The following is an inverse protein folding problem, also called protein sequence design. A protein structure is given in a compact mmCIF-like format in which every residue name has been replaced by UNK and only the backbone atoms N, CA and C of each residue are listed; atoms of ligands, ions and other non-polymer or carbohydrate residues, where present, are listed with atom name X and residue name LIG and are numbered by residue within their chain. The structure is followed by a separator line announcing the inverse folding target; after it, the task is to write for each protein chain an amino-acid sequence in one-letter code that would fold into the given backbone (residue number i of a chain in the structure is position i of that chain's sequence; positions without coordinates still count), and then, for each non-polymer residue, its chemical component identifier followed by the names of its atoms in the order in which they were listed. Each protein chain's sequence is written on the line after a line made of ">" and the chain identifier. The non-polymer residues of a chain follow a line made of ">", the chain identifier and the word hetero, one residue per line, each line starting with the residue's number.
data_IF_814486037486
#
_entry.id   IF_814486037486
#
_cell.length_a   1.000
_cell.length_b   1.000
_cell.length_c   1.000
_cell.angle_alpha   90.00
_cell.angle_beta   90.00
_cell.angle_gamma   90.00
#
_symmetry.space_group_name_H-M   'P 1'
#
loop_
_entity.id
_entity.type
_entity.pdbx_description
1 polymer ?
#
# COMPACT_ATOMS: atom_id res chain seq x y z
N UNK A 1 -36.10 -40.89 32.12
CA UNK A 1 -35.25 -39.97 31.74
C UNK A 1 -34.86 -40.06 30.21
N UNK A 2 -35.52 -38.96 29.72
CA UNK A 2 -35.58 -38.74 28.12
C UNK A 2 -34.39 -37.93 27.80
N UNK A 3 -33.02 -38.06 27.34
CA UNK A 3 -32.69 -37.12 27.09
C UNK A 3 -32.95 -36.58 25.86
N UNK A 4 -33.15 -34.73 26.01
CA UNK A 4 -33.09 -34.47 23.94
C UNK A 4 -31.84 -33.94 23.90
N UNK A 5 -31.57 -34.58 22.26
CA UNK A 5 -30.45 -34.13 22.09
C UNK A 5 -30.85 -32.61 21.23
N UNK A 6 -29.89 -31.76 21.14
CA UNK A 6 -30.53 -30.13 20.91
C UNK A 6 -29.18 -30.45 19.34
N UNK A 7 -29.56 -30.79 18.47
CA UNK A 7 -29.18 -30.32 17.13
C UNK A 7 -28.97 -28.88 17.55
N UNK A 8 -27.48 -28.58 17.43
CA UNK A 8 -27.57 -26.95 16.78
C UNK A 8 -27.08 -26.98 15.33
N UNK A 9 -28.14 -26.01 14.79
CA UNK A 9 -27.81 -25.65 13.67
C UNK A 9 -27.05 -24.97 13.06
N UNK A 10 -25.86 -24.82 12.74
CA UNK A 10 -24.96 -23.76 12.22
C UNK A 10 -25.34 -23.14 10.74
N UNK A 11 -25.74 -22.06 10.86
CA UNK A 11 -26.34 -21.52 10.02
C UNK A 11 -24.74 -20.88 9.04
N UNK A 12 -24.91 -21.58 8.04
CA UNK A 12 -23.23 -20.59 7.47
C UNK A 12 -24.20 -19.18 7.16
N UNK A 13 -23.66 -18.14 7.30
CA UNK A 13 -23.70 -16.74 6.18
C UNK A 13 -23.55 -17.14 5.08
N UNK A 14 -24.50 -16.56 4.25
CA UNK A 14 -24.25 -16.68 2.99
C UNK A 14 -22.92 -15.29 1.72
N UNK A 15 -22.47 -16.11 1.72
CA UNK A 15 -21.12 -15.43 1.02
C UNK A 15 -21.16 -14.82 0.37
N UNK A 16 -20.63 -13.10 0.75
CA UNK A 16 -21.07 -11.50 -0.19
C UNK A 16 -21.04 -12.30 -1.45
N UNK A 17 -22.17 -11.44 -1.88
CA UNK A 17 -22.51 -11.62 -3.55
C UNK A 17 -20.94 -11.01 -4.02
N UNK A 18 -20.42 -11.30 -5.05
CA UNK A 18 -19.37 -11.34 -6.24
C UNK A 18 -19.64 -9.59 -6.42
N UNK A 19 -18.85 -8.51 -6.70
CA UNK A 19 -18.79 -7.50 -7.10
C UNK A 19 -18.77 -7.53 -8.42
N UNK A 20 -19.58 -6.58 -9.14
CA UNK A 20 -19.62 -6.69 -10.44
C UNK A 20 -18.21 -5.59 -11.17
N UNK A 21 -17.72 -5.75 -11.93
CA UNK A 21 -16.64 -5.39 -12.51
C UNK A 21 -15.33 -5.68 -12.22
N UNK A 22 -15.31 -6.43 -10.93
CA UNK A 22 -13.54 -7.41 -10.67
C UNK A 22 -13.78 -8.34 -11.67
N UNK A 23 -12.13 -8.17 -12.23
CA UNK A 23 -11.62 -9.37 -12.41
C UNK A 23 -10.47 -10.39 -12.05
N UNK A 24 -10.64 -11.47 -12.16
CA UNK A 24 -10.00 -12.01 -12.45
C UNK A 24 -8.41 -12.77 -12.63
N UNK A 25 -8.22 -11.97 -13.78
CA UNK A 25 -7.13 -12.07 -14.91
C UNK A 25 -6.10 -10.86 -15.24
N UNK A 26 -6.21 -10.20 -13.85
CA UNK A 26 -5.36 -8.77 -13.60
C UNK A 26 -4.26 -8.91 -14.46
N UNK A 27 -3.18 -9.78 -14.32
CA UNK A 27 -1.64 -10.46 -14.40
C UNK A 27 -1.71 -10.28 -16.50
N UNK A 28 -3.06 -10.88 -16.70
CA UNK A 28 -2.99 -10.95 -18.24
C UNK A 28 -3.45 -9.50 -18.85
N UNK A 29 -4.41 -8.59 -18.22
CA UNK A 29 -4.77 -7.45 -18.60
C UNK A 29 -3.43 -6.57 -18.51
N UNK A 30 -2.56 -6.66 -17.69
CA UNK A 30 -1.16 -6.02 -17.48
C UNK A 30 -0.32 -6.20 -18.22
N UNK A 31 -0.55 -7.73 -18.65
CA UNK A 31 0.81 -8.01 -19.54
C UNK A 31 2.22 -8.11 -18.87
N UNK A 32 3.24 -9.10 -18.94
CA UNK A 32 4.66 -9.26 -18.67
C UNK A 32 5.29 -8.04 -18.26
N UNK A 33 5.23 -6.79 -18.44
CA UNK A 33 5.91 -5.80 -18.13
C UNK A 33 5.24 -5.10 -16.69
N UNK A 34 3.78 -5.63 -16.50
CA UNK A 34 3.21 -4.89 -15.24
C UNK A 34 3.62 -5.63 -13.68
N UNK A 35 3.48 -4.62 -12.78
CA UNK A 35 4.23 -4.57 -11.26
C UNK A 35 5.48 -4.05 -11.37
N UNK A 36 6.06 -3.17 -12.35
CA UNK A 36 6.81 -2.01 -11.60
C UNK A 36 7.08 -1.10 -12.86
N UNK A 37 6.30 -1.13 -14.56
CA UNK A 37 6.33 0.08 -15.46
C UNK A 37 4.55 0.30 -15.12
N UNK A 38 4.53 0.93 -16.13
CA UNK A 38 3.10 1.29 -16.23
C UNK A 38 2.13 2.06 -15.33
N UNK A 39 2.77 3.15 -14.90
CA UNK A 39 2.20 3.99 -13.33
C UNK A 39 1.23 4.32 -13.55
N UNK A 40 0.64 4.62 -14.96
CA UNK A 40 -0.66 4.99 -14.98
C UNK A 40 -1.52 4.21 -15.89
N UNK A 41 -1.01 3.15 -16.32
CA UNK A 41 -1.85 2.21 -17.03
C UNK A 41 -3.07 1.51 -16.46
N UNK A 42 -4.09 1.64 -17.12
CA UNK A 42 -5.62 1.22 -16.06
C UNK A 42 -4.88 -0.48 -15.58
N UNK A 43 -5.58 -0.84 -14.70
CA UNK A 43 -5.83 -2.19 -14.26
C UNK A 43 -7.04 -2.53 -14.59
N UNK A 44 -7.85 -3.51 -14.10
CA UNK A 44 -9.05 -3.84 -13.83
C UNK A 44 -8.91 -3.53 -12.07
N UNK A 45 -9.72 -3.90 -11.87
CA UNK A 45 -10.25 -4.01 -10.34
C UNK A 45 -10.47 -5.10 -10.13
N UNK A 46 -9.77 -5.85 -9.39
CA UNK A 46 -9.50 -6.94 -8.29
C UNK A 46 -9.82 -7.10 -6.74
N UNK A 47 -10.55 -8.51 -6.83
CA UNK A 47 -10.93 -8.81 -5.44
C UNK A 47 -8.94 -9.31 -4.33
N UNK A 48 -8.96 -8.53 -3.71
CA UNK A 48 -7.65 -9.06 -2.72
C UNK A 48 -8.11 -10.52 -1.69
N UNK A 49 -9.14 -9.59 -0.70
CA UNK A 49 -9.48 -10.66 0.67
C UNK A 49 -10.60 -10.21 1.05
N UNK A 50 -11.92 -10.35 1.40
CA UNK A 50 -12.97 -9.76 1.48
C UNK A 50 -13.00 -8.54 1.35
N UNK A 51 -13.27 -7.89 2.12
CA UNK A 51 -13.71 -6.36 1.89
C UNK A 51 -12.79 -5.23 1.48
N UNK A 52 -11.75 -5.98 0.29
CA UNK A 52 -10.10 -5.51 0.29
C UNK A 52 -10.07 -5.54 -1.39
N UNK A 53 -9.82 -4.77 -1.77
CA UNK A 53 -9.84 -4.89 -3.41
C UNK A 53 -8.65 -3.57 -4.15
N UNK A 54 -8.14 -4.07 -5.14
CA UNK A 54 -6.79 -3.51 -6.06
C UNK A 54 -8.14 -2.70 -6.69
N UNK A 55 -7.84 -1.39 -6.78
CA UNK A 55 -8.30 -0.75 -7.62
C UNK A 55 -7.02 0.43 -8.22
N UNK A 56 -5.94 0.16 -8.22
CA UNK A 56 -4.70 0.67 -9.01
C UNK A 56 -4.15 0.65 -10.20
N UNK A 57 -3.03 0.67 -10.54
CA UNK A 57 -2.94 0.88 -12.09
C UNK A 57 -1.73 -0.88 -12.70
N UNK A 58 -1.36 -0.97 -13.40
CA UNK A 58 -0.84 -2.14 -13.95
C UNK A 58 1.14 -1.93 -13.12
N UNK A 59 1.18 -0.75 -12.45
CA UNK A 59 2.29 -0.31 -11.98
C UNK A 59 1.96 -0.04 -10.65
N UNK A 60 0.73 0.40 -9.91
CA UNK A 60 0.72 0.91 -8.78
C UNK A 60 -0.13 0.45 -8.12
N UNK A 61 0.21 -0.15 -7.21
CA UNK A 61 -1.13 -1.02 -5.95
C UNK A 61 -1.69 0.20 -4.99
N UNK A 62 -3.19 0.54 -5.37
CA UNK A 62 -4.07 0.79 -5.12
C UNK A 62 -4.82 0.31 -4.00
N UNK A 63 -5.39 0.35 -2.53
CA UNK A 63 -6.33 -0.82 -2.33
C UNK A 63 -7.12 0.38 -1.78
N UNK A 64 -8.78 -0.43 -1.92
CA UNK A 64 -9.96 0.23 -1.38
C UNK A 64 -10.31 -0.85 -0.17
N UNK A 65 -10.82 -0.42 1.16
CA UNK A 65 -11.48 -1.64 1.88
C UNK A 65 -12.75 -0.86 2.29
N UNK A 66 -13.22 -1.73 2.28
CA UNK A 66 -14.71 -1.40 2.69
C UNK A 66 -15.04 -1.42 4.20
N UNK A 67 -15.43 -0.21 4.79
CA UNK A 67 -16.03 0.19 6.02
C UNK A 67 -17.44 -0.05 6.42
N UNK A 68 -17.85 -0.38 7.64
CA UNK A 68 -19.66 0.18 8.43
C UNK A 68 -19.46 1.16 8.27
N UNK A 69 -18.12 2.22 7.98
CA UNK A 69 -18.40 3.93 8.35
C UNK A 69 -17.75 4.51 6.97
N UNK A 70 -17.38 3.44 6.10
CA UNK A 70 -17.45 4.45 4.60
C UNK A 70 -16.14 3.49 4.13
N UNK A 71 -15.62 4.15 2.84
CA UNK A 71 -14.64 3.27 2.44
C UNK A 71 -13.49 3.98 3.07
N UNK A 72 -12.12 3.34 2.94
CA UNK A 72 -10.61 3.62 2.95
C UNK A 72 -9.79 3.25 1.62
N UNK A 73 -8.88 4.13 1.64
CA UNK A 73 -8.10 4.15 0.35
C UNK A 73 -7.19 4.60 0.78
N UNK A 74 -5.75 3.40 0.03
CA UNK A 74 -4.88 3.47 0.77
C UNK A 74 -4.06 3.75 -0.72
N UNK A 75 -3.04 4.70 -0.86
CA UNK A 75 -2.35 5.52 -2.06
C UNK A 75 -3.44 5.52 -3.27
N UNK A 76 -2.87 6.00 -4.22
CA UNK A 76 -4.08 6.97 -5.19
C UNK A 76 -3.19 6.75 -6.63
N UNK A 77 -1.87 6.07 -6.62
CA UNK A 77 -1.03 6.09 -7.76
C UNK A 77 -1.08 7.75 -8.66
N UNK A 78 0.32 7.93 -9.04
CA UNK A 78 0.40 9.50 -10.38
C UNK A 78 -1.20 9.88 -10.34
N UNK A 79 -0.68 11.62 -10.04
CA UNK A 79 -1.74 12.38 -10.54
C UNK A 79 -3.24 11.94 -11.67
N UNK A 80 -2.11 11.45 -12.81
CA UNK A 80 -2.77 10.94 -13.94
C UNK A 80 -3.91 9.81 -13.73
N UNK A 81 -3.23 8.90 -12.88
CA UNK A 81 -3.77 7.87 -12.22
C UNK A 81 -5.36 7.58 -11.64
N UNK A 82 -5.51 9.06 -11.06
CA UNK A 82 -6.25 8.99 -10.04
C UNK A 82 -8.04 9.04 -10.96
N UNK A 83 -8.16 9.71 -11.85
CA UNK A 83 -9.69 9.09 -12.31
C UNK A 83 -10.02 7.86 -13.19
N UNK A 84 -8.71 7.08 -13.07
CA UNK A 84 -8.79 5.68 -13.26
C UNK A 84 -9.31 5.12 -12.16
N UNK A 85 -8.54 4.65 -10.90
CA UNK A 85 -8.48 4.56 -9.30
C UNK A 85 -10.11 5.26 -9.47
N UNK A 86 -10.50 6.08 -9.52
CA UNK A 86 -11.78 6.35 -9.02
C UNK A 86 -12.99 5.58 -10.45
N UNK A 87 -12.78 5.49 -11.13
CA UNK A 87 -13.36 4.90 -12.39
C UNK A 87 -13.43 3.25 -11.61
N UNK A 88 -12.34 3.05 -11.56
CA UNK A 88 -12.46 1.52 -11.00
C UNK A 88 -13.38 0.94 -9.49
N UNK A 89 -12.94 2.24 -8.70
CA UNK A 89 -14.10 2.41 -7.63
C UNK A 89 -15.90 2.13 -8.05
N UNK A 90 -16.26 3.08 -8.79
CA UNK A 90 -17.38 2.63 -9.20
C UNK A 90 -17.71 1.72 -10.21
N UNK A 91 -16.56 1.05 -11.25
CA UNK A 91 -16.90 -0.61 -11.38
C UNK A 91 -17.19 -1.38 -10.37
N UNK A 92 -16.77 -1.54 -9.27
CA UNK A 92 -17.29 -2.30 -8.23
C UNK A 92 -18.40 -1.89 -7.52
N UNK A 93 -19.10 -0.83 -8.08
CA UNK A 93 -20.20 -0.60 -7.49
C UNK A 93 -20.31 0.34 -6.52
N UNK A 94 -19.28 0.95 -6.12
CA UNK A 94 -18.83 2.31 -5.07
C UNK A 94 -19.60 3.43 -5.46
N UNK A 95 -19.57 4.17 -4.51
CA UNK A 95 -19.60 5.49 -5.05
C UNK A 95 -18.69 6.28 -3.98
N UNK A 96 -17.46 6.78 -4.87
CA UNK A 96 -16.23 7.07 -4.75
C UNK A 96 -16.46 8.43 -3.11
N UNK A 97 -17.71 8.97 -3.58
CA UNK A 97 -17.99 9.97 -2.09
C UNK A 97 -18.11 9.50 -0.84
N UNK A 98 -17.93 7.97 -0.86
CA UNK A 98 -18.36 7.22 0.39
C UNK A 98 -16.37 7.15 0.80
N UNK A 99 -15.52 7.75 0.10
CA UNK A 99 -14.25 7.57 0.90
C UNK A 99 -14.62 8.34 2.06
N UNK A 100 -14.13 7.95 3.09
CA UNK A 100 -13.65 9.23 4.04
C UNK A 100 -12.52 8.90 4.80
N UNK A 101 -11.32 7.82 4.41
CA UNK A 101 -9.94 8.30 4.63
C UNK A 101 -9.23 7.76 3.61
N UNK A 102 -8.30 8.38 3.26
CA UNK A 102 -6.75 8.58 2.86
C UNK A 102 -5.52 8.12 3.54
N UNK A 103 -5.17 7.13 3.33
CA UNK A 103 -4.06 6.42 3.84
C UNK A 103 -2.88 6.35 2.65
N UNK A 104 -1.23 6.46 3.11
CA UNK A 104 -0.28 6.52 2.09
C UNK A 104 0.95 5.68 2.82
N UNK A 105 1.45 5.03 1.98
CA UNK A 105 2.77 4.26 1.80
C UNK A 105 4.01 5.25 1.60
N UNK A 106 4.49 5.46 0.99
CA UNK A 106 5.71 6.37 0.40
C UNK A 106 4.94 7.83 0.18
N UNK A 107 5.78 9.04 0.20
CA UNK A 107 5.61 10.16 -0.36
C UNK A 107 5.62 10.66 -1.43
N UNK A 108 5.83 9.79 -1.89
CA UNK A 108 6.23 9.73 -3.77
C UNK A 108 5.25 10.40 -4.36
N UNK A 109 5.60 10.79 -5.90
CA UNK A 109 4.28 11.26 -6.74
C UNK A 109 3.91 9.61 -7.36
N UNK A 110 4.67 9.24 -7.72
CA UNK A 110 4.37 7.71 -8.22
C UNK A 110 3.10 6.88 -7.35
N UNK A 111 2.86 7.16 -6.26
CA UNK A 111 2.08 6.58 -4.81
C UNK A 111 0.94 7.60 -4.35
N UNK A 112 1.11 8.73 -4.59
CA UNK A 112 0.28 9.76 -4.17
C UNK A 112 0.03 11.54 -4.69
N UNK A 113 0.61 11.06 -6.04
CA UNK A 113 0.38 12.26 -6.67
C UNK A 113 -0.84 12.71 -6.63
N UNK A 114 -2.19 11.59 -6.65
CA UNK A 114 -3.45 11.63 -7.52
C UNK A 114 -4.23 12.20 -6.01
N UNK A 115 -3.66 12.67 -4.87
CA UNK A 115 -4.18 12.56 -3.38
C UNK A 115 -4.80 13.68 -3.05
N UNK A 116 -4.37 14.72 -3.88
CA UNK A 116 -5.22 16.00 -3.92
C UNK A 116 -6.19 16.09 -4.65
N UNK A 117 -6.25 15.39 -6.14
CA UNK A 117 -7.34 15.32 -6.86
C UNK A 117 -8.70 14.36 -6.18
N UNK A 118 -8.19 12.93 -5.34
CA UNK A 118 -9.46 12.42 -5.24
C UNK A 118 -9.87 12.93 -3.71
N UNK A 119 -8.89 13.76 -3.07
CA UNK A 119 -9.31 14.57 -1.99
C UNK A 119 -10.45 15.71 -2.43
N UNK A 120 -10.32 16.71 -3.56
CA UNK A 120 -10.89 17.19 -3.74
C UNK A 120 -12.65 16.49 -4.07
N UNK A 121 -12.37 15.50 -4.69
CA UNK A 121 -13.56 14.78 -5.22
C UNK A 121 -14.39 14.15 -4.44
N UNK A 122 -14.08 13.77 -3.01
CA UNK A 122 -14.73 12.55 -2.53
C UNK A 122 -14.48 14.10 -0.79
N UNK A 123 -13.76 14.73 -0.43
CA UNK A 123 -13.82 15.24 0.78
C UNK A 123 -13.05 14.52 1.78
N UNK A 124 -12.45 13.17 1.50
CA UNK A 124 -11.84 12.35 2.24
C UNK A 124 -10.62 13.17 3.55
N UNK A 125 -10.14 12.43 4.31
CA UNK A 125 -9.48 13.09 5.14
C UNK A 125 -8.11 12.16 5.49
N UNK A 126 -6.96 12.88 4.88
CA UNK A 126 -5.86 12.25 4.46
C UNK A 126 -4.91 12.09 6.07
N UNK A 127 -4.37 10.98 6.24
CA UNK A 127 -3.58 10.06 7.37
C UNK A 127 -2.14 10.27 7.00
N UNK A 128 -0.70 10.82 7.62
CA UNK A 128 0.21 10.51 7.21
C UNK A 128 1.50 10.31 8.01
N UNK A 129 2.34 9.64 8.01
CA UNK A 129 3.39 9.61 9.27
C UNK A 129 3.69 10.96 9.62
N UNK A 130 4.90 10.88 10.47
CA UNK A 130 5.26 12.64 10.82
C UNK A 130 6.26 13.43 9.64
N UNK A 131 7.22 12.16 9.07
CA UNK A 131 8.13 12.71 8.19
C UNK A 131 7.33 13.03 6.86
N UNK A 132 6.21 12.33 6.26
CA UNK A 132 5.78 13.01 5.24
C UNK A 132 4.80 13.97 5.00
N UNK A 133 4.38 14.07 6.17
CA UNK A 133 3.30 15.76 6.59
C UNK A 133 3.88 16.94 5.77
N UNK A 134 5.56 17.20 5.95
CA UNK A 134 5.50 18.22 4.75
C UNK A 134 5.71 17.86 3.67
N UNK A 135 6.17 17.03 2.81
CA UNK A 135 6.22 16.68 1.58
C UNK A 135 4.47 16.80 0.87
N UNK A 136 3.72 16.29 1.98
CA UNK A 136 2.39 16.40 1.22
C UNK A 136 1.89 17.41 1.56
N UNK A 137 1.98 18.65 2.64
CA UNK A 137 1.70 19.67 2.35
C UNK A 137 2.21 21.07 1.60
N UNK A 138 3.11 20.56 0.94
CA UNK A 138 3.90 21.19 0.27
C UNK A 138 3.96 21.04 -1.50
N UNK A 139 3.71 19.57 -1.41
CA UNK A 139 3.62 19.42 -3.22
C UNK A 139 5.65 18.91 -3.31
N UNK A 140 6.10 19.05 -2.27
CA UNK A 140 7.58 18.96 -2.79
C UNK A 140 8.16 17.63 -1.94
N UNK A 141 9.36 17.22 -2.53
CA UNK A 141 9.83 16.32 -2.08
C UNK A 141 10.54 17.01 -1.07
N UNK A 142 10.82 15.72 0.67
CA UNK A 142 12.04 16.03 1.67
C UNK A 142 13.29 16.40 1.12
N UNK A 143 13.98 17.13 1.90
CA UNK A 143 15.42 17.46 1.24
C UNK A 143 16.43 16.30 1.82
N UNK A 144 15.74 15.44 3.00
CA UNK A 144 16.80 14.44 3.55
C UNK A 144 16.22 13.97 2.70
N UNK A 145 15.56 13.23 1.52
CA UNK A 145 14.79 11.70 0.93
C UNK A 145 16.25 11.64 0.01
N UNK A 146 16.49 10.57 -0.03
CA UNK A 146 17.80 10.18 -1.05
C UNK A 146 17.74 10.14 -2.98
N UNK A 147 16.45 10.78 -3.23
CA UNK A 147 15.51 10.72 -4.44
C UNK A 147 15.10 12.44 -4.06
N UNK A 148 15.38 13.07 -3.54
CA UNK A 148 15.18 14.77 -3.46
C UNK A 148 15.17 15.73 -5.17
N UNK A 149 16.63 15.58 -5.43
CA UNK A 149 16.37 16.07 -6.68
C UNK A 149 16.23 15.40 -7.87
N UNK A 150 15.20 14.03 -7.94
CA UNK A 150 15.02 13.34 -9.11
C UNK A 150 13.28 13.41 -8.91
N UNK A 151 13.14 13.66 -7.77
CA UNK A 151 11.49 14.07 -7.36
C UNK A 151 11.29 15.95 -7.77
N UNK A 152 11.94 16.61 -7.35
CA UNK A 152 12.00 18.13 -7.49
C UNK A 152 11.52 17.73 -9.40
N UNK A 153 11.86 17.12 -10.35
CA UNK A 153 11.19 16.92 -11.66
C UNK A 153 9.49 16.47 -11.46
N UNK A 154 9.14 15.98 -10.46
CA UNK A 154 7.87 15.78 -10.37
C UNK A 154 6.97 16.30 -9.04
N UNK A 155 7.20 17.43 -9.29
CA UNK A 155 6.24 18.41 -8.05
C UNK A 155 4.48 17.88 -7.99
N UNK A 156 4.55 17.30 -6.86
CA UNK A 156 3.27 17.50 -7.14
C UNK A 156 1.77 18.03 -6.51
N UNK A 157 0.18 18.20 -6.63
CA UNK A 157 -0.13 19.10 -5.75
C UNK A 157 -0.29 19.17 -4.64
N UNK A 158 -0.46 20.01 -3.35
CA UNK A 158 -0.75 20.15 -2.30
C UNK A 158 -1.88 19.33 -1.76
N UNK A 159 -1.79 18.37 -0.81
CA UNK A 159 -3.15 17.63 -0.39
C UNK A 159 -3.07 18.09 1.46
N UNK A 160 -4.13 18.62 1.25
CA UNK A 160 -4.49 19.02 3.05
C UNK A 160 -4.35 17.86 4.16
N UNK A 161 -3.20 17.49 4.90
CA UNK A 161 -3.23 16.89 5.83
C UNK A 161 -3.79 16.60 7.54
N UNK A 162 -4.99 16.07 7.78
CA UNK A 162 -5.87 16.15 8.24
C UNK A 162 -5.66 15.60 9.46
N UNK A 163 -4.68 14.16 9.53
CA UNK A 163 -4.26 13.57 11.30
C UNK A 163 -2.78 13.28 10.48
N UNK A 164 -2.04 13.36 11.24
CA UNK A 164 -0.18 12.65 11.67
C UNK A 164 -0.54 11.61 12.62
N UNK A 165 0.17 10.63 12.31
CA UNK A 165 -0.29 9.26 13.21
C UNK A 165 1.35 8.79 13.15
N UNK A 166 1.63 8.62 14.67
CA UNK A 166 3.17 7.92 15.02
C UNK A 166 2.98 7.10 14.50
N UNK A 167 4.18 5.58 14.36
CA UNK A 167 4.47 4.65 14.64
C UNK A 167 3.65 4.09 15.53
N UNK A 168 2.94 2.53 15.38
CA UNK A 168 2.24 2.11 16.18
C UNK A 168 0.93 2.59 16.37
N UNK A 169 1.04 4.01 16.34
CA UNK A 169 -0.56 4.45 16.36
C UNK A 169 -1.64 3.79 15.23
N UNK A 170 -3.13 4.18 15.70
CA UNK A 170 -3.84 3.32 14.87
C UNK A 170 -5.03 4.05 14.65
N UNK A 171 -5.78 3.74 13.91
CA UNK A 171 -7.37 4.10 13.46
C UNK A 171 -8.23 2.84 13.14
N UNK A 172 -9.56 3.22 14.28
CA UNK A 172 -10.33 2.79 14.25
C UNK A 172 -11.67 3.15 13.25
N UNK A 173 -11.92 2.41 11.92
CA UNK A 173 -12.58 3.07 10.82
C UNK A 173 -14.10 1.70 11.00
N UNK A 174 -15.14 2.08 11.07
CA UNK A 174 -15.90 0.98 10.69
C UNK A 174 -15.81 -0.08 11.57
N UNK A 175 -15.18 -0.50 12.83
CA UNK A 175 -14.88 -1.32 13.17
C UNK A 175 -13.19 -2.32 12.98
N UNK A 176 -13.23 -1.79 11.80
CA UNK A 176 -11.32 -2.06 11.07
C UNK A 176 -10.33 -1.57 11.79
N UNK A 177 -9.36 -1.99 12.21
CA UNK A 177 -8.24 -1.38 12.69
C UNK A 177 -7.41 -1.46 12.23
N UNK A 178 -6.69 -0.08 11.41
CA UNK A 178 -5.45 0.01 10.71
C UNK A 178 -5.02 0.58 11.39
N UNK A 179 -3.28 0.42 11.44
CA UNK A 179 -2.07 0.52 12.21
C UNK A 179 -1.09 0.78 11.71
N UNK A 180 -0.71 1.86 11.78
CA UNK A 180 0.70 2.68 10.89
C UNK A 180 1.81 2.16 11.63
N UNK A 181 2.86 1.75 10.44
CA UNK A 181 3.96 0.99 11.68
C UNK A 181 5.37 2.10 10.41
N UNK A 182 5.63 2.92 10.92
CA UNK A 182 6.88 3.99 10.36
C UNK A 182 8.20 2.89 9.58
N UNK A 183 8.29 2.74 8.47
CA UNK A 183 10.00 2.53 8.29
C UNK A 183 10.54 3.22 6.90
N UNK A 184 11.00 3.95 7.60
CA UNK A 184 11.76 4.60 6.94
C UNK A 184 13.07 4.24 5.71
N UNK A 185 12.75 3.52 4.65
CA UNK A 185 13.29 2.55 3.93
C UNK A 185 13.88 3.25 2.92
N UNK A 186 12.60 3.61 2.39
CA UNK A 186 12.36 4.19 0.81
C UNK A 186 12.48 5.47 0.71
N UNK A 187 12.17 6.01 1.19
CA UNK A 187 11.85 8.15 1.92
C UNK A 187 12.04 7.81 3.01
N UNK A 188 11.94 9.19 3.86
CA UNK A 188 11.63 9.98 5.63
C UNK A 188 10.71 9.48 5.76
N UNK A 189 9.35 9.59 5.49
CA UNK A 189 7.96 9.55 5.36
C UNK A 189 7.32 8.11 5.28
N UNK A 190 7.81 7.25 4.63
CA UNK A 190 7.46 5.87 4.35
C UNK A 190 6.68 4.94 5.38
N UNK A 191 5.97 4.26 5.12
CA UNK A 191 4.80 3.66 6.28
C UNK A 191 3.96 2.79 5.93
N UNK A 192 4.19 1.44 6.21
CA UNK A 192 3.32 0.55 5.96
C UNK A 192 2.07 0.44 6.87
N UNK A 193 0.89 -0.16 6.30
CA UNK A 193 0.22 -0.40 7.05
C UNK A 193 -0.59 -2.32 7.17
N UNK A 194 -1.40 -1.82 8.59
CA UNK A 194 -1.74 -3.90 8.71
C UNK A 194 -3.49 -3.11 9.37
N UNK A 195 -3.91 -4.21 8.85
CA UNK A 195 -5.34 -4.46 9.66
C UNK A 195 -5.92 -5.95 9.57
N UNK A 196 -6.74 -6.30 9.74
CA UNK A 196 -7.72 -7.87 9.31
C UNK A 196 -8.77 -7.52 8.59
N UNK A 197 -8.61 -8.49 7.78
CA UNK A 197 -9.52 -9.03 6.96
C UNK A 197 -9.85 -10.08 7.18
N UNK A 198 -11.57 -9.93 7.25
CA UNK A 198 -12.01 -11.44 7.94
C UNK A 198 -13.48 -11.84 7.05
N UNK A 199 -13.21 -13.33 6.24
CA UNK A 199 -14.22 -13.88 5.94
C UNK A 199 -15.22 -15.06 7.21
N UNK A 200 -16.21 -14.17 7.53
CA UNK A 200 -16.80 -15.32 8.31
C UNK A 200 -15.83 -15.20 9.84
N UNK A 201 -15.51 -16.54 10.26
CA UNK A 201 -14.63 -16.64 11.43
C UNK A 201 -13.15 -16.25 11.54
N UNK A 202 -13.02 -16.37 9.87
CA UNK A 202 -11.63 -16.51 9.20
C UNK A 202 -11.12 -15.19 9.15
N UNK A 203 -10.24 -14.69 9.95
CA UNK A 203 -9.40 -13.17 9.83
C UNK A 203 -7.91 -13.59 9.24
N UNK A 204 -7.82 -12.65 8.29
CA UNK A 204 -5.96 -12.61 7.69
C UNK A 204 -5.73 -10.95 8.39
N UNK A 205 -4.37 -11.45 8.48
CA UNK A 205 -3.95 -9.84 8.88
C UNK A 205 -2.78 -9.10 7.17
N UNK A 206 -3.55 -8.64 6.77
CA UNK A 206 -3.11 -7.99 5.62
C UNK A 206 -1.96 -6.78 6.07
N UNK A 207 -0.75 -6.88 5.33
CA UNK A 207 0.36 -5.78 5.27
C UNK A 207 0.36 -5.12 4.17
N UNK A 208 -0.07 -3.94 4.25
CA UNK A 208 0.63 -3.18 2.38
C UNK A 208 1.92 -2.67 3.67
N UNK A 209 2.46 -3.14 2.65
CA UNK A 209 4.46 -3.14 3.19
C UNK A 209 4.78 -1.97 2.57
N UNK A 210 5.26 -0.84 2.69
CA UNK A 210 6.16 -0.17 1.63
C UNK A 210 7.30 -0.47 1.03
N UNK A 211 7.84 0.25 -0.06
CA UNK A 211 8.36 -0.21 -0.78
C UNK A 211 10.12 -0.10 0.12
N UNK A 212 11.04 -1.32 -0.45
CA UNK A 212 12.22 -1.81 0.44
C UNK A 212 13.17 -1.40 -0.48
N UNK A 213 13.36 -0.52 -1.24
CA UNK A 213 14.31 -0.31 -3.01
C UNK A 213 14.86 1.00 -1.99
N UNK A 214 16.41 0.83 -1.82
CA UNK A 214 16.91 2.26 -1.75
C UNK A 214 17.55 2.49 -3.18
N UNK A 215 16.79 3.20 -3.53
CA UNK A 215 16.82 4.52 -4.89
C UNK A 215 17.14 5.47 -4.28
N UNK A 216 18.10 6.37 -5.40
CA UNK A 216 18.39 7.90 -4.74
C UNK A 216 18.79 8.14 -6.14
N UNK A 217 19.09 9.94 -6.16
CA UNK A 217 19.16 10.88 -7.01
C UNK A 217 21.28 10.27 -7.76
N UNK A 218 21.32 10.72 -8.65
CA UNK A 218 22.65 9.78 -9.22
C UNK A 218 23.67 10.22 -8.28
N UNK A 219 23.27 11.69 -7.52
CA UNK A 219 24.62 12.30 -6.89
C UNK A 219 24.92 12.30 -5.44
N UNK A 220 23.09 10.92 -5.28
CA UNK A 220 23.01 10.66 -3.65
C UNK A 220 23.88 9.21 -3.42
N UNK A 221 24.80 9.46 -2.28
CA UNK A 221 25.49 8.30 -2.01
C UNK A 221 25.17 7.67 -0.60
N UNK A 222 24.45 6.45 -0.37
CA UNK A 222 24.12 6.01 0.90
C UNK A 222 25.21 6.04 2.02
N UNK A 223 26.70 5.79 1.10
CA UNK A 223 27.75 5.36 2.18
C UNK A 223 28.56 6.89 2.87
N UNK A 224 27.96 7.94 2.39
CA UNK A 224 27.73 9.26 3.12
C UNK A 224 27.12 9.40 4.37
N UNK A 225 25.99 8.95 4.28
CA UNK A 225 25.02 9.41 4.66
C UNK A 225 23.92 7.83 5.87
N UNK A 226 25.37 8.29 7.03
CA UNK A 226 24.98 6.97 7.59
C UNK A 226 23.70 7.09 8.42
N UNK A 227 23.28 8.19 8.96
CA UNK A 227 22.16 8.26 9.62
C UNK A 227 21.15 7.47 8.82
N UNK A 228 21.02 8.03 7.58
CA UNK A 228 20.24 7.58 6.69
C UNK A 228 20.02 6.19 6.28
N UNK A 229 21.11 5.17 6.28
CA UNK A 229 21.45 3.72 6.56
C UNK A 229 21.09 3.47 7.67
N UNK A 230 20.73 3.99 8.81
CA UNK A 230 20.70 3.48 9.83
C UNK A 230 19.10 3.45 9.89
N UNK A 231 18.13 4.21 9.52
CA UNK A 231 16.81 4.51 9.12
C UNK A 231 16.24 3.56 8.29
N UNK A 232 17.33 3.37 7.11
CA UNK A 232 16.56 2.06 6.16
C UNK A 232 16.41 0.67 6.84
N UNK A 233 17.74 0.39 7.56
CA UNK A 233 17.54 -0.73 8.47
C UNK A 233 16.92 -0.81 9.45
N UNK A 234 16.70 0.36 10.40
CA UNK A 234 15.42 0.12 11.23
C UNK A 234 13.86 0.13 10.58
N UNK A 235 13.85 0.84 9.20
CA UNK A 235 12.70 0.11 8.60
C UNK A 235 12.51 -0.83 7.96
N UNK A 236 13.69 -1.61 7.38
CA UNK A 236 13.16 -3.21 6.84
C UNK A 236 13.06 -4.24 8.41
N UNK A 237 13.82 -4.01 9.69
CA UNK A 237 13.20 -4.82 10.58
C UNK A 237 12.21 -4.73 11.48
N UNK A 238 11.23 -2.97 10.74
CA UNK A 238 10.26 -3.07 10.90
C UNK A 238 9.40 -4.17 10.05
N UNK A 239 9.46 -3.42 8.96
CA UNK A 239 8.82 -4.84 7.87
C UNK A 239 8.61 -6.12 7.99
N UNK A 240 9.84 -6.54 8.36
CA UNK A 240 10.11 -7.88 9.00
C UNK A 240 9.50 -8.32 10.23
N UNK A 241 8.96 -7.82 10.92
CA UNK A 241 8.17 -8.19 12.06
C UNK A 241 6.97 -7.62 11.56
N UNK A 242 6.69 -7.09 10.60
CA UNK A 242 5.26 -6.96 10.72
C UNK A 242 4.10 -8.50 10.86
N UNK A 243 2.85 -8.16 11.35
CA UNK A 243 2.29 -9.25 11.46
C UNK A 243 1.57 -9.46 9.86
N UNK A 244 1.38 -10.66 9.38
CA UNK A 244 1.65 -10.32 7.88
C UNK A 244 1.32 -11.91 7.57
N UNK A 245 -0.13 -12.08 7.29
CA UNK A 245 -0.67 -13.69 6.16
C UNK A 245 -0.60 -13.05 4.91
N UNK A 246 -0.85 -11.74 4.98
CA UNK A 246 -0.71 -11.67 3.24
C UNK A 246 -0.43 -10.01 2.93
N UNK A 247 0.92 -10.50 1.99
CA UNK A 247 1.72 -8.93 2.01
C UNK A 247 1.26 -8.50 0.49
N UNK A 248 0.86 -7.10 0.44
CA UNK A 248 1.17 -6.30 -0.91
C UNK A 248 2.09 -5.20 -0.49
N UNK A 249 2.14 -4.96 -2.05
CA UNK A 249 3.39 -4.08 -1.99
C UNK A 249 3.18 -2.40 -2.88
N UNK A 250 3.73 -1.41 -2.73
CA UNK A 250 3.20 -0.33 -3.84
C UNK A 250 3.29 -0.35 -5.23
N UNK A 251 5.04 -1.35 -5.80
CA UNK A 251 4.61 -1.54 -7.06
C UNK A 251 4.41 -3.36 -6.69
N UNK A 252 3.20 -3.32 -7.27
CA UNK A 252 2.76 -4.98 -7.48
C UNK A 252 3.88 -6.02 -8.06
N UNK A 253 4.96 -5.85 -8.50
CA UNK A 253 6.23 -6.54 -8.79
C UNK A 253 6.73 -6.77 -7.89
N UNK A 254 6.70 -6.09 -6.45
CA UNK A 254 7.54 -6.32 -5.54
C UNK A 254 6.68 -7.38 -4.58
N UNK A 255 5.66 -8.23 -4.89
CA UNK A 255 5.40 -9.07 -4.19
C UNK A 255 4.67 -10.22 -5.21
N UNK A 256 4.99 -10.03 -6.26
CA UNK A 256 4.24 -10.70 -7.51
C UNK A 256 2.17 -10.47 -7.70
N UNK A 257 2.18 -9.38 -7.05
CA UNK A 257 0.68 -9.19 -6.51
C UNK A 257 -0.55 -10.01 -7.73
N UNK A 258 0.16 -9.14 -9.00
CA UNK A 258 -0.71 -9.70 -10.08
C UNK A 258 -1.31 -10.88 -10.42
N UNK A 259 0.30 -11.66 -10.49
CA UNK A 259 -0.16 -13.23 -10.51
C UNK A 259 -1.06 -14.06 -9.22
N UNK A 260 -0.57 -13.16 -8.21
CA UNK A 260 -1.24 -14.12 -7.02
C UNK A 260 -2.89 -13.87 -7.06
N UNK A 261 -2.96 -12.59 -7.37
CA UNK A 261 -4.68 -12.09 -7.52
C UNK A 261 -5.13 -12.32 -8.71
N UNK A 262 -4.25 -12.75 -9.91
CA UNK A 262 -4.73 -13.88 -10.92
C UNK A 262 -5.62 -15.12 -10.81
N UNK A 263 -4.81 -15.96 -9.37
CA UNK A 263 -4.82 -17.24 -9.35
C UNK A 263 -3.28 -18.19 -10.17
N UNK A 264 -2.65 -17.39 -10.38
CA UNK A 264 -1.32 -17.86 -10.92
C UNK A 264 -0.36 -18.28 -9.76
N UNK A 265 -0.36 -17.77 -8.97
CA UNK A 265 0.67 -18.06 -7.73
C UNK A 265 -0.54 -17.79 -6.52
N UNK A 266 0.00 -18.49 -5.10
CA UNK A 266 -0.53 -18.30 -4.08
C UNK A 266 -0.95 -17.18 -3.41
N UNK A 267 -2.32 -16.89 -3.13
CA UNK A 267 -2.47 -15.22 -2.45
C UNK A 267 -1.88 -14.68 -1.42
N UNK A 268 -1.53 -16.37 -0.96
CA UNK A 268 -0.84 -16.13 0.66
C UNK A 268 0.72 -17.15 0.98
N UNK A 269 1.53 -16.67 1.39
CA UNK A 269 3.03 -17.51 1.48
C UNK A 269 3.71 -17.17 2.63
N UNK A 270 4.32 -18.03 3.06
CA UNK A 270 4.87 -18.04 4.77
C UNK A 270 5.54 -17.34 4.63
N UNK A 271 5.88 -16.30 5.76
CA UNK A 271 6.91 -15.35 6.14
C UNK A 271 7.21 -14.53 4.86
N UNK A 272 6.43 -13.66 4.47
CA UNK A 272 6.07 -12.83 3.25
C UNK A 272 6.80 -11.39 3.32
N UNK A 273 6.11 -10.87 4.39
CA UNK A 273 6.97 -9.67 4.96
C UNK A 273 8.90 -9.59 5.37
N UNK A 274 9.17 -10.99 6.10
CA UNK A 274 10.25 -11.45 6.04
C UNK A 274 11.43 -11.59 5.05
N UNK A 275 10.51 -12.29 4.20
CA UNK A 275 11.54 -12.58 3.07
C UNK A 275 11.73 -11.20 2.08
N UNK A 276 10.35 -10.45 2.05
CA UNK A 276 10.56 -9.13 1.53
C UNK A 276 11.58 -7.99 2.25
N UNK A 277 11.69 -7.97 3.66
CA UNK A 277 12.40 -7.38 4.20
C UNK A 277 14.24 -7.85 3.72
N UNK A 278 13.70 -9.07 3.93
CA UNK A 278 15.56 -9.75 3.37
C UNK A 278 16.14 -9.14 2.04
N UNK A 279 15.08 -9.67 1.59
CA UNK A 279 15.42 -8.75 -0.08
C UNK A 279 15.79 -7.41 -0.09
N UNK A 280 15.24 -6.26 0.71
CA UNK A 280 15.73 -5.02 0.48
C UNK A 280 17.25 -4.71 1.55
N UNK A 281 17.39 -5.64 2.68
CA UNK A 281 18.46 -5.64 3.19
C UNK A 281 19.58 -6.31 2.34
N UNK A 282 19.45 -7.12 1.32
CA UNK A 282 20.49 -7.89 0.30
C UNK A 282 20.63 -6.46 -0.67
N UNK A 283 19.78 -6.03 -1.10
CA UNK A 283 19.98 -4.72 -2.05
C UNK A 283 20.57 -3.57 -1.54
N UNK A 284 20.38 -2.98 -0.32
CA UNK A 284 20.88 -2.28 0.61
C UNK A 284 22.62 -2.29 0.61
N UNK A 285 22.58 -3.45 1.14
CA UNK A 285 24.18 -4.40 0.88
C UNK A 285 25.43 -4.18 0.02
N UNK A 286 24.63 -4.57 -0.83
CA UNK A 286 24.63 -4.62 -2.42
C UNK A 286 25.27 -2.78 -2.82
N UNK A 287 24.22 -2.25 -2.46
CA UNK A 287 24.87 -1.04 -2.91
C UNK A 287 25.94 -0.45 -2.16
N UNK A 288 26.01 -0.29 -0.49
CA UNK A 288 26.69 0.07 -0.02
C UNK A 288 28.08 -0.52 -0.54
N UNK A 289 28.06 -1.32 -0.73
CA UNK A 289 28.90 -2.38 -1.85
C UNK A 289 29.88 -1.66 -2.99
N UNK A 290 29.16 -1.49 -3.90
CA UNK A 290 29.23 -0.87 -4.70
C UNK A 290 29.75 0.65 -4.47
N UNK A 291 29.11 1.36 -3.67
CA UNK A 291 29.32 3.02 -3.59
C UNK A 291 30.95 2.89 -2.57
N UNK A 292 31.79 1.96 -2.04
CA UNK A 292 32.85 1.46 -1.57
C UNK A 292 33.83 1.56 -2.58
N UNK A 293 33.27 0.79 -3.34
CA UNK A 293 34.81 -0.20 -4.57
C UNK A 293 34.61 1.59 -5.38
N UNK A 294 33.58 2.66 -5.80
CA UNK A 294 33.71 3.36 -6.59
C UNK A 294 34.51 3.92 -6.31
N UNK A 295 35.49 4.35 -5.38
CA UNK A 295 36.37 5.27 -4.15
C UNK A 295 37.78 4.75 -4.89
#
# INVERSE_FOLDING_TARGET
>A
MVALAALALSSAAPAAPERPGASTDIAAACGPDGGFADWAKPAPPAKIHSESWYVGTCGITVVLIETIAGLVLIDTGPEDAAPHVLASIRALGFDPRQIKWLLMTPEHFDHVGGMAVIQQATGARLVVSPDAAGAMRSGKADPEDPQAALLAKYPMKPARVDRVLRSGGSLLIGGTRFTLHANPTHSPGSASWTWQSCEGAQCLTIAYADSVNTISSDDYHFNQHSQRVNAARAGLRTIEALPCDLLLTPHPGGSNLLDRLSGKAPLRYPRACAAYAAAGSDRLAQRLAREQAAK
#
